data_IF_374953566248
#
_entry.id   IF_374953566248
#
_cell.length_a   1.000
_cell.length_b   1.000
_cell.length_c   1.000
_cell.angle_alpha   90.00
_cell.angle_beta   90.00
_cell.angle_gamma   90.00
#
_symmetry.space_group_name_H-M   'P 1'
#
loop_
_entity.id
_entity.type
_entity.pdbx_description
1 polymer ?
#
# COMPACT_ATOMS: atom_id res chain seq x y z
N UNK A 1 -0.25 -18.95 -1.82
CA UNK A 1 -0.20 -17.08 -2.25
C UNK A 1 -1.30 -16.86 -1.22
N UNK A 2 -0.83 -15.90 -0.59
CA UNK A 2 -1.36 -14.46 0.37
C UNK A 2 -1.26 -13.25 0.65
N UNK A 3 -2.37 -12.43 1.01
CA UNK A 3 -1.62 -11.18 0.86
C UNK A 3 -0.46 -10.72 1.79
N UNK A 4 0.59 -9.63 1.11
CA UNK A 4 1.43 -9.75 1.52
C UNK A 4 3.01 -10.80 1.03
N UNK A 5 2.19 -11.98 0.07
CA UNK A 5 3.43 -12.48 -0.50
C UNK A 5 4.20 -11.93 -1.44
N UNK A 6 5.33 -11.86 -1.62
CA UNK A 6 6.21 -10.98 -2.99
C UNK A 6 6.09 -12.31 -4.02
N UNK A 7 6.05 -11.92 -5.59
CA UNK A 7 5.86 -12.82 -6.24
C UNK A 7 6.73 -11.92 -7.52
N UNK A 8 7.68 -12.82 -8.04
CA UNK A 8 8.29 -12.26 -9.00
C UNK A 8 7.91 -12.71 -10.50
N UNK A 9 7.70 -11.99 -11.58
CA UNK A 9 7.36 -12.76 -12.89
C UNK A 9 8.07 -11.76 -13.83
N UNK A 10 7.76 -12.53 -15.23
CA UNK A 10 8.50 -11.97 -16.51
C UNK A 10 7.76 -11.15 -17.02
N UNK A 11 7.63 -9.87 -17.42
CA UNK A 11 7.01 -8.87 -17.96
C UNK A 11 7.77 -8.67 -18.91
N UNK A 12 7.63 -8.44 -20.65
CA UNK A 12 8.47 -7.69 -21.68
C UNK A 12 10.01 -8.25 -21.45
N UNK A 13 10.46 -9.12 -21.09
CA UNK A 13 11.75 -9.87 -20.87
C UNK A 13 12.55 -9.16 -19.91
N UNK A 14 11.61 -8.21 -19.08
CA UNK A 14 12.26 -8.01 -18.14
C UNK A 14 11.33 -8.91 -16.49
N UNK A 15 12.07 -8.81 -15.23
CA UNK A 15 11.72 -8.93 -14.15
C UNK A 15 11.18 -8.23 -13.52
N UNK A 16 10.40 -8.78 -12.74
CA UNK A 16 9.19 -7.48 -12.25
C UNK A 16 8.61 -7.76 -10.95
N UNK A 17 8.90 -7.38 -9.52
CA UNK A 17 8.43 -7.87 -8.47
C UNK A 17 6.97 -7.41 -8.06
N UNK A 18 6.26 -8.41 -7.76
CA UNK A 18 4.77 -7.72 -7.01
C UNK A 18 4.31 -8.47 -5.47
N UNK A 19 3.78 -7.52 -4.92
CA UNK A 19 3.11 -7.79 -3.75
C UNK A 19 1.19 -7.87 -4.01
N UNK A 20 0.84 -9.04 -3.18
CA UNK A 20 -0.25 -9.42 -3.16
C UNK A 20 -0.94 -8.80 -2.50
N UNK A 21 -1.57 -7.69 -2.64
CA UNK A 21 -2.77 -6.82 -1.61
C UNK A 21 -4.06 -7.38 -1.76
N UNK A 22 -4.31 -8.41 -2.67
CA UNK A 22 -5.82 -8.65 -2.61
C UNK A 22 -6.29 -9.85 -3.71
N UNK A 23 -7.50 -10.39 -3.21
CA UNK A 23 -8.42 -11.40 -4.02
C UNK A 23 -9.51 -10.74 -4.46
N UNK A 24 -10.10 -11.21 -5.58
CA UNK A 24 -11.73 -11.17 -5.92
C UNK A 24 -11.88 -12.47 -6.72
N UNK A 25 -13.07 -12.62 -6.67
CA UNK A 25 -13.91 -14.01 -7.64
C UNK A 25 -14.60 -13.06 -9.03
N UNK A 26 -14.48 -13.09 -10.14
CA UNK A 26 -14.59 -12.75 -11.37
C UNK A 26 -15.94 -13.28 -11.34
N UNK A 27 -17.18 -12.44 -11.43
CA UNK A 27 -18.67 -13.01 -10.91
C UNK A 27 -18.93 -13.01 -12.58
N UNK A 28 -17.86 -12.91 -13.77
CA UNK A 28 -18.32 -13.76 -15.00
C UNK A 28 -17.33 -14.92 -15.58
N UNK A 29 -16.66 -15.54 -14.94
CA UNK A 29 -16.30 -16.48 -14.81
C UNK A 29 -15.48 -17.87 -13.56
N UNK A 30 -16.20 -17.05 -12.75
CA UNK A 30 -16.11 -17.66 -11.37
C UNK A 30 -14.35 -17.43 -11.04
N UNK A 31 -14.17 -17.40 -11.41
CA UNK A 31 -12.17 -17.39 -11.64
C UNK A 31 -11.64 -16.88 -10.09
N UNK A 32 -10.85 -17.03 -9.12
CA UNK A 32 -10.02 -16.17 -8.69
C UNK A 32 -8.75 -15.74 -9.11
N UNK A 33 -8.56 -14.18 -8.66
CA UNK A 33 -7.98 -13.24 -9.19
C UNK A 33 -7.49 -12.61 -8.20
N UNK A 34 -5.79 -12.50 -8.33
CA UNK A 34 -4.86 -11.60 -7.64
C UNK A 34 -5.03 -10.82 -7.44
N UNK A 35 -5.00 -9.29 -6.42
CA UNK A 35 -5.03 -7.97 -7.03
C UNK A 35 -3.47 -7.95 -6.80
N UNK A 36 -2.45 -7.14 -7.49
CA UNK A 36 -1.05 -7.18 -7.55
C UNK A 36 -0.86 -5.40 -7.71
N UNK A 37 0.09 -5.54 -6.85
CA UNK A 37 0.42 -3.84 -6.17
C UNK A 37 2.45 -4.38 -7.14
N UNK A 38 2.82 -3.64 -8.65
CA UNK A 38 4.19 -3.69 -8.61
C UNK A 38 5.44 -3.00 -7.75
N UNK A 39 6.18 -3.31 -7.66
CA UNK A 39 7.38 -3.33 -6.95
C UNK A 39 8.45 -3.20 -7.56
N UNK A 40 8.80 -1.59 -7.31
CA UNK A 40 10.49 -1.09 -7.82
C UNK A 40 11.35 -1.05 -6.79
N UNK A 41 12.16 -2.15 -7.17
CA UNK A 41 13.36 -2.94 -6.16
C UNK A 41 14.06 -1.38 -5.69
N UNK A 42 14.18 -0.13 -6.39
CA UNK A 42 14.84 1.18 -6.07
C UNK A 42 13.97 1.61 -4.87
N UNK A 43 12.78 1.47 -4.91
CA UNK A 43 11.67 2.28 -3.98
C UNK A 43 11.00 1.86 -2.84
N UNK A 44 11.81 0.69 -2.65
CA UNK A 44 10.81 -0.12 -1.48
C UNK A 44 11.85 0.46 0.00
N UNK A 45 11.10 1.38 0.68
CA UNK A 45 11.98 1.66 2.26
C UNK A 45 11.01 0.68 3.09
N UNK A 46 11.76 0.18 4.31
CA UNK A 46 11.37 -0.46 5.62
C UNK A 46 10.77 1.06 6.53
N UNK A 47 9.20 1.20 7.06
CA UNK A 47 9.38 1.86 7.77
C UNK A 47 8.55 1.38 9.16
N UNK A 48 8.65 2.09 10.29
CA UNK A 48 7.83 1.14 11.41
C UNK A 48 6.20 1.45 11.09
N UNK A 49 5.57 0.58 11.80
CA UNK A 49 3.78 0.43 11.46
C UNK A 49 3.56 1.75 11.64
N UNK A 50 4.26 2.58 13.11
CA UNK A 50 3.86 3.02 14.17
C UNK A 50 3.57 4.57 12.87
N UNK A 51 4.56 4.38 12.52
CA UNK A 51 4.67 5.86 11.54
C UNK A 51 3.63 5.89 10.36
N UNK A 52 3.22 4.34 9.90
CA UNK A 52 1.92 4.26 8.62
C UNK A 52 0.68 4.89 9.88
N UNK A 53 0.35 4.37 11.05
CA UNK A 53 -0.61 4.82 11.86
C UNK A 53 -1.08 5.61 11.90
N UNK A 54 -2.91 5.52 11.57
CA UNK A 54 -3.87 6.87 11.48
C UNK A 54 -3.31 7.92 12.13
N UNK A 55 -2.58 9.14 11.93
CA UNK A 55 -2.74 10.28 12.88
C UNK A 55 -3.91 10.32 13.52
N UNK A 56 -3.98 10.55 14.71
CA UNK A 56 -5.60 10.07 15.45
C UNK A 56 -5.80 11.79 15.25
N UNK A 57 -7.35 11.92 14.92
CA UNK A 57 -7.87 13.62 14.26
C UNK A 57 -7.90 13.92 15.70
N UNK A 58 -7.35 14.13 16.94
CA UNK A 58 -7.14 15.18 18.05
C UNK A 58 -5.84 15.53 17.79
N UNK A 59 -4.70 14.66 16.78
CA UNK A 59 -3.55 15.55 16.46
C UNK A 59 -3.56 16.45 15.55
N UNK A 60 -4.03 15.96 14.87
CA UNK A 60 -4.59 17.18 12.97
C UNK A 60 -5.38 18.74 14.10
N UNK A 61 -6.23 18.43 14.70
CA UNK A 61 -6.92 19.76 15.55
C UNK A 61 -5.68 20.57 16.13
N UNK A 62 -5.19 20.02 16.49
CA UNK A 62 -3.96 21.00 17.99
C UNK A 62 -2.88 21.22 17.12
N UNK A 63 -2.85 20.72 15.39
CA UNK A 63 -1.70 21.69 14.87
C UNK A 63 -2.43 22.92 13.95
N UNK A 64 -3.72 22.97 13.77
CA UNK A 64 -4.18 24.14 12.99
C UNK A 64 -4.71 25.14 13.80
N UNK A 65 -4.55 24.76 14.96
CA UNK A 65 -4.92 25.93 16.09
C UNK A 65 -3.94 26.52 16.89
N UNK A 66 -3.33 26.03 16.64
CA UNK A 66 -1.66 27.52 16.68
C UNK A 66 -1.41 27.99 16.08
N UNK A 67 -1.71 28.59 14.87
CA UNK A 67 -1.57 29.31 13.83
C UNK A 67 -2.38 30.69 13.82
N UNK A 68 -3.54 30.54 14.39
CA UNK A 68 -5.09 31.50 14.51
C UNK A 68 -5.18 32.16 15.80
N UNK A 69 -3.96 33.20 16.17
CA UNK A 69 -4.26 34.33 17.34
C UNK A 69 -2.52 34.60 17.29
N UNK A 70 -2.78 35.39 16.51
CA UNK A 70 -1.61 36.72 16.48
C UNK A 70 -2.60 38.04 15.97
N UNK A 71 -3.04 38.30 17.14
CA UNK A 71 -3.66 40.17 17.25
C UNK A 71 -2.77 41.06 17.10
#
# INVERSE_FOLDING_TARGET
>A
MKIGDIVTRKIDRAEASFCIIGFYTAQHTGEKVAILAMLDPNSVVEVSVQELAPVKLKEIIALTTSTCFMH
#
